data_IF_529803618060
#
_entry.id   IF_529803618060
#
_cell.length_a   1.000
_cell.length_b   1.000
_cell.length_c   1.000
_cell.angle_alpha   90.00
_cell.angle_beta   90.00
_cell.angle_gamma   90.00
#
_symmetry.space_group_name_H-M   'P 1'
#
loop_
_entity.id
_entity.type
_entity.pdbx_description
1 polymer ?
#
# COMPACT_ATOMS: atom_id res chain seq x y z
N UNK A 1 -13.65 17.95 21.00
CA UNK A 1 -13.14 17.97 19.09
C UNK A 1 -13.92 18.41 18.43
N UNK A 2 -13.43 19.20 17.31
CA UNK A 2 -14.39 19.35 16.21
C UNK A 2 -14.51 19.03 15.13
N UNK A 3 -15.14 18.32 14.01
CA UNK A 3 -14.82 18.03 13.07
C UNK A 3 -15.49 18.14 11.95
N UNK A 4 -15.45 18.10 10.44
CA UNK A 4 -15.81 18.46 9.12
C UNK A 4 -15.78 16.99 8.72
N UNK A 5 -16.87 17.07 8.02
CA UNK A 5 -17.17 15.74 7.47
C UNK A 5 -17.84 15.75 5.90
N UNK A 6 -17.72 14.72 4.88
CA UNK A 6 -18.44 15.22 3.63
C UNK A 6 -20.07 14.95 3.87
N UNK A 7 -20.35 14.55 2.38
CA UNK A 7 -22.26 14.17 2.72
C UNK A 7 -22.02 12.85 2.90
N UNK A 8 -21.19 12.10 3.12
CA UNK A 8 -21.44 10.61 3.57
C UNK A 8 -21.30 10.80 4.96
N UNK A 9 -20.83 11.26 5.59
CA UNK A 9 -20.41 11.65 6.89
C UNK A 9 -18.87 11.28 7.75
N UNK A 10 -17.67 11.07 6.59
CA UNK A 10 -16.46 10.80 7.05
C UNK A 10 -15.86 12.05 7.64
N UNK A 11 -14.85 12.12 8.11
CA UNK A 11 -14.33 13.07 8.70
C UNK A 11 -13.18 13.61 7.63
N UNK A 12 -13.16 14.39 7.27
CA UNK A 12 -12.21 15.43 6.38
C UNK A 12 -11.36 16.18 6.86
N UNK A 13 -11.63 16.65 7.83
CA UNK A 13 -11.14 17.66 8.79
C UNK A 13 -11.33 18.05 10.10
N UNK A 14 -10.36 17.89 11.49
CA UNK A 14 -10.87 17.76 12.67
C UNK A 14 -9.81 19.38 13.07
N UNK A 15 -10.06 19.43 14.65
CA UNK A 15 -9.70 20.36 15.56
C UNK A 15 -9.54 19.89 16.79
N UNK A 16 -8.93 19.08 17.51
CA UNK A 16 -8.95 18.84 18.85
C UNK A 16 -8.82 19.86 20.00
N UNK A 17 -8.61 20.71 19.66
CA UNK A 17 -8.58 22.22 20.36
C UNK A 17 -9.32 23.47 19.83
N UNK A 18 -10.05 24.50 19.90
CA UNK A 18 -10.40 25.57 18.70
C UNK A 18 -12.09 25.20 18.80
N UNK A 19 -12.02 25.64 17.07
CA UNK A 19 -13.51 26.13 16.83
C UNK A 19 -13.09 25.41 15.14
N UNK A 20 -13.48 24.94 14.42
CA UNK A 20 -13.49 24.57 13.10
C UNK A 20 -14.93 25.53 12.47
N UNK A 21 -15.14 26.34 11.27
CA UNK A 21 -16.02 26.75 10.57
C UNK A 21 -16.94 25.72 10.14
N UNK A 22 -18.37 25.54 11.02
CA UNK A 22 -19.33 24.69 10.45
C UNK A 22 -18.45 23.46 10.56
N UNK A 23 -17.99 23.65 11.49
CA UNK A 23 -17.88 22.20 12.20
C UNK A 23 -19.00 21.63 13.50
N UNK A 24 -18.98 20.35 13.47
CA UNK A 24 -19.64 19.44 14.68
C UNK A 24 -18.84 19.10 15.96
N UNK A 25 -19.42 19.35 16.83
CA UNK A 25 -18.69 18.80 18.40
C UNK A 25 -19.09 17.84 18.54
N UNK A 26 -17.92 16.72 18.45
CA UNK A 26 -17.91 15.18 18.92
C UNK A 26 -16.60 14.78 19.73
N UNK A 27 -17.20 14.32 20.83
CA UNK A 27 -16.55 13.19 21.78
C UNK A 27 -14.95 12.59 21.29
N UNK A 28 -14.09 12.99 21.52
CA UNK A 28 -13.07 12.81 21.63
C UNK A 28 -12.39 10.97 21.39
N UNK A 29 -11.85 10.59 20.57
CA UNK A 29 -12.11 8.97 20.50
C UNK A 29 -11.20 8.35 21.40
N UNK A 30 -11.24 7.32 21.79
CA UNK A 30 -10.43 6.51 22.76
C UNK A 30 -8.89 6.41 22.32
N UNK A 31 -8.59 6.10 21.14
CA UNK A 31 -7.47 6.11 20.99
C UNK A 31 -7.25 7.33 19.91
N UNK A 32 -6.68 8.27 20.68
CA UNK A 32 -6.63 9.22 19.60
C UNK A 32 -5.53 9.12 18.90
N UNK A 33 -4.43 8.44 18.98
CA UNK A 33 -3.44 8.50 18.03
C UNK A 33 -3.65 7.08 16.91
N UNK A 34 -4.52 6.79 16.95
CA UNK A 34 -5.24 5.71 15.43
C UNK A 34 -6.11 6.46 14.83
N UNK A 35 -6.77 7.51 15.48
CA UNK A 35 -8.06 8.52 14.85
C UNK A 35 -7.05 9.30 14.23
N UNK A 36 -5.67 9.95 14.64
CA UNK A 36 -4.89 10.93 13.87
C UNK A 36 -4.31 10.36 12.42
N UNK A 37 -4.09 8.98 12.70
CA UNK A 37 -3.72 8.17 11.57
C UNK A 37 -4.18 7.90 10.54
N UNK A 38 -5.88 7.54 11.02
CA UNK A 38 -6.82 7.37 9.97
C UNK A 38 -8.19 7.83 10.33
N UNK A 39 -8.13 9.06 9.97
CA UNK A 39 -8.84 10.17 10.92
C UNK A 39 -10.25 9.97 9.43
N UNK A 40 -9.90 9.43 8.11
CA UNK A 40 -10.59 9.69 7.22
C UNK A 40 -11.80 8.10 7.12
N UNK A 41 -10.93 7.30 7.87
CA UNK A 41 -11.71 6.12 8.08
C UNK A 41 -12.76 6.04 9.42
N UNK A 42 -13.05 7.22 9.91
CA UNK A 42 -14.17 7.51 11.03
C UNK A 42 -15.18 8.49 10.52
N UNK A 43 -16.44 8.05 10.85
CA UNK A 43 -17.51 8.29 10.32
C UNK A 43 -18.17 8.92 11.55
N UNK A 44 -19.30 10.04 11.39
CA UNK A 44 -20.39 10.45 12.40
C UNK A 44 -21.78 9.63 12.00
N UNK A 45 -21.97 8.86 13.02
CA UNK A 45 -22.96 8.55 13.02
C UNK A 45 -24.28 8.46 14.14
N UNK A 46 -25.01 8.70 14.23
CA UNK A 46 -25.82 9.10 15.02
C UNK A 46 -25.14 10.25 16.18
N UNK A 47 -24.40 10.97 15.71
CA UNK A 47 -23.35 12.13 16.55
C UNK A 47 -22.78 11.47 17.36
N UNK A 48 -22.14 10.11 17.46
CA UNK A 48 -21.00 9.97 17.27
C UNK A 48 -20.05 9.51 16.47
N UNK A 49 -18.88 9.48 17.02
CA UNK A 49 -17.43 8.89 15.79
C UNK A 49 -17.77 7.18 16.32
N UNK A 50 -17.32 6.95 14.45
CA UNK A 50 -17.52 5.47 14.29
C UNK A 50 -16.38 5.37 13.42
N UNK A 51 -15.39 3.86 14.30
CA UNK A 51 -14.09 3.24 12.70
C UNK A 51 -15.06 2.62 11.71
N UNK A 52 -15.09 3.15 10.40
CA UNK A 52 -15.45 1.86 9.36
C UNK A 52 -14.76 1.26 9.23
N UNK A 53 -14.37 -0.07 10.03
CA UNK A 53 -13.50 -1.12 9.90
C UNK A 53 -13.08 -1.68 8.31
N UNK A 54 -14.44 -1.59 7.55
CA UNK A 54 -14.12 -1.61 6.21
C UNK A 54 -12.88 -0.67 5.39
N UNK A 55 -13.41 0.18 5.53
CA UNK A 55 -12.79 1.53 5.30
C UNK A 55 -11.55 1.49 5.32
N UNK A 56 -11.17 1.01 6.57
CA UNK A 56 -9.89 0.69 7.15
C UNK A 56 -8.86 -0.14 6.58
N UNK A 57 -9.74 -1.23 6.41
CA UNK A 57 -8.99 -2.55 5.93
C UNK A 57 -8.90 -2.42 4.17
N UNK A 58 -9.70 -1.49 3.48
CA UNK A 58 -9.26 -1.59 2.41
C UNK A 58 -8.18 -0.24 2.16
N UNK A 59 -8.06 0.85 3.28
CA UNK A 59 -6.63 1.21 3.32
C UNK A 59 -5.43 0.89 3.63
N UNK A 60 -5.50 -0.22 4.18
CA UNK A 60 -4.31 -0.99 4.51
C UNK A 60 -3.81 -1.87 3.11
N UNK A 61 -4.88 -2.37 2.53
CA UNK A 61 -4.99 -2.95 1.57
C UNK A 61 -4.16 -2.45 0.20
N UNK A 62 -4.91 -1.17 0.20
CA UNK A 62 -4.11 -0.41 -0.80
C UNK A 62 -2.82 0.37 -0.77
N UNK A 63 -2.32 0.65 0.88
CA UNK A 63 -0.70 0.72 1.20
C UNK A 63 0.26 -0.49 1.24
N UNK A 64 -0.48 -1.60 1.15
CA UNK A 64 0.28 -2.61 0.60
C UNK A 64 0.52 -3.14 -0.52
N UNK A 65 -0.58 -2.89 -1.00
CA UNK A 65 -0.02 -2.85 -3.13
C UNK A 65 0.57 -2.23 -3.41
N UNK A 66 0.80 -1.05 -2.78
CA UNK A 66 1.78 0.19 -3.04
C UNK A 66 3.31 -0.29 -2.76
N UNK A 67 3.61 -0.89 -1.62
CA UNK A 67 4.31 -0.98 -1.30
C UNK A 67 5.32 -2.23 -2.30
N UNK A 68 3.89 -3.28 -2.54
CA UNK A 68 4.85 -4.43 -3.55
C UNK A 68 5.03 -3.97 -4.67
N UNK A 69 3.87 -3.08 -5.32
CA UNK A 69 4.04 -2.38 -6.35
C UNK A 69 5.69 -1.82 -6.89
N UNK A 70 6.48 -0.90 -5.40
CA UNK A 70 7.61 -0.12 -5.31
C UNK A 70 8.74 -1.04 -5.37
N UNK A 71 8.67 -2.36 -4.31
CA UNK A 71 9.73 -3.44 -4.71
C UNK A 71 9.61 -3.54 -5.73
N UNK A 72 8.56 -4.18 -6.79
CA UNK A 72 8.33 -4.57 -7.45
C UNK A 72 9.20 -3.68 -8.65
N UNK A 73 9.40 -2.56 -8.69
CA UNK A 73 10.10 -1.37 -9.92
C UNK A 73 11.34 -1.52 -9.17
N UNK A 74 11.32 -1.47 -7.91
CA UNK A 74 13.17 -1.73 -7.52
C UNK A 74 13.99 -3.02 -7.77
N UNK A 75 13.35 -4.38 -7.45
CA UNK A 75 13.51 -5.49 -7.42
C UNK A 75 13.39 -6.41 -8.59
N UNK A 76 12.66 -6.48 -9.38
CA UNK A 76 12.01 -7.16 -10.75
C UNK A 76 12.33 -6.27 -11.86
N UNK A 77 12.05 -5.08 -12.10
CA UNK A 77 11.99 -4.72 -13.44
C UNK A 77 13.05 -4.63 -13.93
N UNK A 78 14.31 -3.55 -13.39
CA UNK A 78 15.89 -3.87 -13.76
C UNK A 78 16.25 -5.45 -13.67
N UNK A 79 15.85 -6.08 -13.73
CA UNK A 79 16.36 -7.71 -14.17
C UNK A 79 15.60 -8.00 -15.41
N UNK A 80 14.55 -7.85 -15.47
CA UNK A 80 13.38 -7.85 -16.64
C UNK A 80 13.40 -7.09 -17.69
N UNK A 81 14.52 -5.54 -17.67
CA UNK A 81 14.77 -4.95 -18.23
C UNK A 81 16.24 -5.02 -18.80
N UNK A 82 16.53 -5.82 -18.62
CA UNK A 82 18.07 -6.28 -18.85
C UNK A 82 17.86 -6.32 -20.44
N UNK A 83 17.30 -6.75 -21.18
CA UNK A 83 17.27 -6.81 -22.83
C UNK A 83 17.27 -8.34 -23.12
N UNK A 84 17.50 -8.10 -24.73
CA UNK A 84 17.34 -9.40 -25.16
C UNK A 84 18.57 -10.36 -25.79
N UNK A 85 19.47 -9.44 -25.70
CA UNK A 85 21.03 -9.90 -25.93
C UNK A 85 21.23 -10.86 -24.17
N UNK A 86 21.05 -10.62 -23.16
CA UNK A 86 21.08 -10.83 -21.91
C UNK A 86 19.85 -12.09 -21.93
N UNK A 87 18.74 -11.71 -22.73
CA UNK A 87 17.76 -13.18 -21.73
C UNK A 87 17.78 -13.84 -23.05
N UNK A 88 18.58 -14.05 -24.62
CA UNK A 88 19.05 -15.20 -25.02
C UNK A 88 20.15 -16.13 -24.90
N UNK A 89 20.94 -15.43 -23.98
CA UNK A 89 22.03 -16.12 -22.81
C UNK A 89 21.62 -17.11 -22.20
N UNK A 90 20.79 -16.71 -21.66
CA UNK A 90 19.79 -17.95 -20.48
C UNK A 90 19.22 -19.88 -21.35
N UNK A 91 19.57 -20.18 -20.32
CA UNK A 91 18.98 -21.55 -20.71
C UNK A 91 17.70 -21.40 -20.45
N UNK A 92 17.20 -22.88 -21.07
CA UNK A 92 15.63 -22.67 -21.14
C UNK A 92 15.07 -23.14 -19.72
N UNK A 93 15.81 -23.42 -18.77
CA UNK A 93 15.77 -23.93 -17.14
C UNK A 93 15.59 -22.45 -17.00
N UNK A 94 16.77 -21.58 -16.61
CA UNK A 94 16.84 -20.28 -16.56
C UNK A 94 15.65 -19.61 -16.80
N UNK A 95 15.49 -19.43 -18.29
CA UNK A 95 14.38 -18.72 -19.29
C UNK A 95 12.83 -19.01 -18.18
N UNK A 96 12.62 -19.92 -18.17
CA UNK A 96 11.71 -20.80 -17.31
C UNK A 96 11.43 -19.81 -16.13
N UNK A 97 12.56 -20.13 -15.17
CA UNK A 97 12.53 -19.77 -14.28
C UNK A 97 12.44 -18.39 -13.89
N UNK A 98 12.55 -17.34 -14.87
CA UNK A 98 12.77 -16.24 -15.02
C UNK A 98 11.11 -15.79 -15.24
N UNK A 99 10.54 -16.37 -16.09
CA UNK A 99 8.99 -16.33 -16.71
C UNK A 99 8.51 -16.52 -15.19
N UNK A 100 8.61 -17.58 -14.47
CA UNK A 100 7.89 -17.73 -13.51
C UNK A 100 7.79 -16.91 -12.11
N UNK A 101 9.08 -16.29 -11.72
CA UNK A 101 9.10 -15.74 -11.26
C UNK A 101 8.89 -14.12 -10.97
N UNK A 102 8.61 -13.74 -12.45
CA UNK A 102 8.07 -12.38 -13.15
C UNK A 102 7.04 -12.94 -12.84
N UNK A 103 5.96 -13.48 -13.02
CA UNK A 103 4.66 -13.88 -12.86
C UNK A 103 4.11 -13.88 -11.84
N UNK A 104 4.97 -14.48 -10.91
CA UNK A 104 4.61 -14.44 -9.10
C UNK A 104 4.87 -12.58 -8.83
N UNK A 105 6.35 -11.67 -9.23
CA UNK A 105 5.81 -10.81 -9.29
C UNK A 105 4.29 -9.84 -9.80
N UNK A 106 4.07 -10.13 -11.10
CA UNK A 106 2.91 -9.05 -11.62
C UNK A 106 1.23 -10.01 -10.81
N UNK A 107 1.42 -10.94 -9.98
CA UNK A 107 0.45 -11.69 -9.04
C UNK A 107 0.81 -11.04 -8.07
N UNK A 108 1.76 -10.23 -7.55
CA UNK A 108 1.86 -9.78 -6.08
C UNK A 108 1.08 -9.30 -5.67
N UNK A 109 0.59 -8.05 -6.13
CA UNK A 109 -0.31 -7.65 -5.59
C UNK A 109 -2.06 -8.16 -4.87
N UNK A 110 -2.28 -9.17 -5.40
CA UNK A 110 -3.03 -10.25 -5.70
C UNK A 110 -2.75 -11.38 -4.56
N UNK A 111 -2.06 -11.60 -4.50
CA UNK A 111 -1.44 -12.73 -3.43
C UNK A 111 -1.10 -12.01 -2.12
N UNK A 112 -0.66 -10.84 -2.22
CA UNK A 112 0.38 -10.37 -1.00
C UNK A 112 1.81 -11.10 -0.61
N UNK A 113 2.32 -11.57 -1.67
CA UNK A 113 3.39 -12.84 -1.49
C UNK A 113 4.42 -11.80 -2.04
N UNK A 114 6.11 -11.51 -1.78
CA UNK A 114 7.05 -11.26 -2.51
C UNK A 114 7.50 -12.22 -2.85
N UNK A 115 7.89 -12.50 -4.29
CA UNK A 115 8.60 -13.83 -4.63
C UNK A 115 10.23 -13.64 -4.15
N UNK A 116 10.88 -14.55 -4.08
CA UNK A 116 11.99 -14.63 -3.52
C UNK A 116 13.00 -15.01 -4.75
N UNK A 117 13.89 -13.83 -4.98
CA UNK A 117 14.74 -13.93 -5.78
C UNK A 117 15.67 -14.93 -6.24
N UNK A 118 15.75 -15.54 -7.32
CA UNK A 118 16.80 -16.87 -7.74
C UNK A 118 17.85 -16.12 -7.46
N UNK A 119 19.14 -17.25 -6.83
CA UNK A 119 20.29 -16.59 -6.97
C UNK A 119 21.27 -16.37 -7.91
N UNK A 120 21.09 -17.06 -8.94
CA UNK A 120 21.80 -16.87 -10.09
C UNK A 120 21.16 -15.18 -10.82
N UNK A 121 20.14 -14.87 -10.84
CA UNK A 121 20.00 -13.13 -10.67
C UNK A 121 20.43 -12.14 -9.78
N UNK A 122 20.98 -13.03 -8.73
CA UNK A 122 21.73 -11.71 -7.73
C UNK A 122 22.98 -11.35 -8.06
N UNK A 123 23.94 -10.56 -7.78
CA UNK A 123 23.22 -9.18 -7.26
C UNK A 123 22.34 -8.27 -8.41
N UNK A 124 21.44 -7.61 -7.36
CA UNK A 124 20.93 -6.80 -8.29
C UNK A 124 21.90 -5.72 -8.80
N UNK A 125 21.22 -4.97 -9.80
CA UNK A 125 21.47 -3.70 -10.14
C UNK A 125 22.72 -3.61 -10.56
N UNK A 126 23.60 -4.82 -11.16
CA UNK A 126 25.00 -4.10 -11.38
C UNK A 126 25.56 -4.08 -10.52
N UNK A 127 25.55 -4.19 -9.63
CA UNK A 127 26.54 -4.35 -8.28
C UNK A 127 27.49 -5.69 -9.18
N UNK A 128 27.82 -5.18 -9.53
CA UNK A 128 28.47 -6.05 -10.23
C UNK A 128 29.56 -5.86 -9.75
N UNK A 129 29.95 -5.80 -9.97
CA UNK A 129 31.07 -5.39 -9.77
C UNK A 129 31.79 -5.57 -10.88
#
# INVERSE_FOLDING_TARGET
MQVLTNTDGYITSFAIDGILVDGTEVEAPKDLEHFLQHYHCYQIRKGALRLDRKRLQAEKEAVQKEVIRERRRKECFPIINRGSPWYERLSEEQRAELNTWYQAWLDATETGAIPKTPEWLLPLGGESQ
#
